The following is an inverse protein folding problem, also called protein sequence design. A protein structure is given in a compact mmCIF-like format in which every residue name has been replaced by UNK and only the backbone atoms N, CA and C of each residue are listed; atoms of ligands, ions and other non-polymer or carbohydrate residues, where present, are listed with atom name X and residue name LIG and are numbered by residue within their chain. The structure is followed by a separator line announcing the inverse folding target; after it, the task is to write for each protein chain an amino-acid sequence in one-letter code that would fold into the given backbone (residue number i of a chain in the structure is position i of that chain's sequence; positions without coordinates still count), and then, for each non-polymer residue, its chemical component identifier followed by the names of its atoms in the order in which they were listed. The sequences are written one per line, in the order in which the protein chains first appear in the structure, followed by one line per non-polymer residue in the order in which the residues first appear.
data_IF_984957063147
#
_entry.id   IF_984957063147
#
_cell.length_a   1.000
_cell.length_b   1.000
_cell.length_c   1.000
_cell.angle_alpha   90.00
_cell.angle_beta   90.00
_cell.angle_gamma   90.00
#
_symmetry.space_group_name_H-M   'P 1'
#
loop_
_entity.id
_entity.type
_entity.pdbx_description
1 polymer ?
#
# COMPACT_ATOMS: atom_id res chain seq x y z
N UNK A 1 -11.14 -9.03 -5.77
CA UNK A 1 -11.02 -8.73 -5.04
C UNK A 1 -9.59 -8.39 -5.35
N UNK A 2 -9.26 -7.38 -6.03
CA UNK A 2 -7.85 -7.05 -6.23
C UNK A 2 -6.97 -6.50 -5.64
N UNK A 3 -5.74 -6.62 -5.86
CA UNK A 3 -4.75 -6.58 -5.49
C UNK A 3 -4.55 -4.83 -4.49
N UNK A 4 -5.22 -4.11 -5.44
CA UNK A 4 -4.93 -2.70 -4.86
C UNK A 4 -6.01 -2.55 -3.55
N UNK A 5 -7.43 -3.27 -3.53
CA UNK A 5 -8.70 -3.37 -2.68
C UNK A 5 -7.86 -4.24 -1.59
N UNK A 6 -7.15 -5.34 -1.48
CA UNK A 6 -6.15 -6.09 -0.51
C UNK A 6 -5.63 -5.09 0.15
N UNK A 7 -4.50 -4.41 -0.42
CA UNK A 7 -3.45 -3.44 0.38
C UNK A 7 -4.69 -2.27 1.00
N UNK A 8 -5.43 -1.84 0.58
CA UNK A 8 -6.75 -0.77 1.43
C UNK A 8 -7.14 -1.69 2.33
N UNK A 9 -7.63 -2.07 2.35
CA UNK A 9 -8.70 -3.40 3.34
C UNK A 9 -7.53 -3.62 4.70
N UNK A 10 -6.28 -4.01 4.43
CA UNK A 10 -5.29 -4.50 5.22
C UNK A 10 -4.80 -3.41 5.91
N UNK A 11 -4.53 -2.45 5.25
CA UNK A 11 -4.04 -0.47 6.09
C UNK A 11 -5.33 -0.26 6.77
N UNK A 12 -6.72 0.16 6.39
CA UNK A 12 -7.47 0.24 7.13
C UNK A 12 -7.97 -0.40 8.43
N UNK A 13 -8.26 -1.80 8.28
CA UNK A 13 -7.92 -2.76 9.22
C UNK A 13 -6.94 -2.49 10.46
N UNK A 14 -5.85 -2.23 9.92
CA UNK A 14 -4.52 -1.76 11.04
C UNK A 14 -4.75 -0.15 11.37
N UNK A 15 -5.55 0.41 11.09
CA UNK A 15 -6.09 1.94 11.31
C UNK A 15 -5.20 2.61 10.85
N UNK A 16 -4.26 2.46 9.43
CA UNK A 16 -3.48 2.93 8.93
C UNK A 16 -3.81 4.48 8.03
N UNK A 17 -3.45 5.65 7.95
CA UNK A 17 -3.11 6.27 7.07
C UNK A 17 -2.23 6.03 5.96
N UNK A 18 -2.18 6.42 4.11
CA UNK A 18 -1.55 6.06 3.35
C UNK A 18 -0.25 6.52 3.48
N UNK A 19 0.31 7.79 4.17
CA UNK A 19 1.40 8.18 4.66
C UNK A 19 1.70 7.63 5.81
N UNK A 20 0.96 6.68 6.71
CA UNK A 20 1.62 5.95 7.65
C UNK A 20 2.18 4.29 7.42
N UNK A 21 1.57 3.78 6.00
CA UNK A 21 1.63 2.77 5.74
C UNK A 21 3.29 3.25 4.62
N UNK A 22 3.04 4.34 4.08
CA UNK A 22 4.12 4.67 2.87
C UNK A 22 5.27 4.74 4.19
N UNK A 23 5.20 5.39 5.13
CA UNK A 23 6.98 5.40 5.88
C UNK A 23 7.29 4.50 6.23
N UNK A 24 6.06 3.05 6.92
CA UNK A 24 6.41 1.57 7.09
C UNK A 24 7.24 1.42 6.43
N UNK A 25 6.79 1.28 4.79
CA UNK A 25 7.65 0.26 3.91
C UNK A 25 8.69 1.23 3.12
N UNK A 26 8.88 1.91 3.75
CA UNK A 26 9.97 3.20 2.97
C UNK A 26 9.81 3.04 1.88
N UNK A 27 8.41 3.59 1.13
CA UNK A 27 7.59 4.67 0.21
C UNK A 27 7.56 5.88 0.07
N UNK A 28 6.33 6.32 -0.66
CA UNK A 28 5.59 7.31 -1.04
C UNK A 28 3.85 7.27 -0.53
N UNK A 29 3.66 8.26 -0.22
CA UNK A 29 2.01 8.04 -0.17
C UNK A 29 1.46 8.13 -1.63
N UNK A 30 1.62 8.70 -2.31
CA UNK A 30 1.42 8.90 -4.10
C UNK A 30 2.14 7.12 -4.23
N UNK A 31 2.36 6.38 -4.13
CA UNK A 31 2.74 5.01 -4.18
C UNK A 31 1.77 4.25 -3.90
N UNK A 32 1.56 4.54 -2.64
CA UNK A 32 0.35 3.60 -1.98
C UNK A 32 -0.77 3.90 -2.46
N UNK A 33 -1.13 5.23 -3.18
CA UNK A 33 -2.09 5.77 -3.47
C UNK A 33 -2.69 4.90 -4.77
N UNK A 34 -1.36 5.08 -5.55
CA UNK A 34 -1.16 4.45 -6.92
C UNK A 34 -1.55 2.46 -6.96
N UNK A 35 -1.17 2.11 -5.89
CA UNK A 35 -1.32 0.43 -5.60
C UNK A 35 -2.78 0.48 -5.28
N UNK A 36 -3.37 1.34 -3.94
CA UNK A 36 -4.88 1.01 -3.71
C UNK A 36 -5.66 1.34 -5.36
N UNK A 37 -5.21 2.20 -6.13
CA UNK A 37 -6.05 2.22 -7.63
C UNK A 37 -5.39 1.56 -8.66
N UNK A 38 -4.31 0.15 -8.27
CA UNK A 38 -4.30 -0.37 -9.13
C UNK A 38 -3.61 -0.03 -10.00
N UNK A 39 -3.07 1.36 -10.52
CA UNK A 39 -2.21 2.13 -11.06
C UNK A 39 -0.63 1.96 -11.04
N UNK A 40 0.13 0.93 -10.40
CA UNK A 40 0.97 0.44 -10.53
C UNK A 40 1.25 -0.62 -9.21
N UNK A 41 2.33 -1.33 -9.68
CA UNK A 41 2.85 -2.51 -8.06
C UNK A 41 3.47 -2.01 -7.32
N UNK A 42 3.43 -2.41 -6.19
CA UNK A 42 5.34 -2.43 -5.52
C UNK A 42 6.15 -3.14 -6.02
N UNK A 43 7.51 -2.60 -6.02
CA UNK A 43 8.15 -3.49 -6.35
C UNK A 43 8.61 -4.64 -5.25
N UNK A 44 9.02 -5.69 -5.93
CA UNK A 44 9.09 -7.34 -5.38
C UNK A 44 9.80 -7.05 -3.76
N UNK A 45 10.56 -6.01 -3.24
CA UNK A 45 11.38 -6.02 -2.11
C UNK A 45 10.02 -4.95 -0.88
N UNK A 46 9.40 -4.40 -1.39
CA UNK A 46 8.23 -3.98 -0.63
C UNK A 46 6.86 -4.65 -0.38
N UNK A 47 6.52 -5.78 -1.48
CA UNK A 47 5.66 -6.65 -1.22
C UNK A 47 6.26 -7.77 -0.02
N UNK A 48 7.33 -7.69 0.59
CA UNK A 48 7.56 -8.71 1.63
C UNK A 48 7.45 -7.54 2.43
N UNK A 49 7.14 -6.66 2.80
CA UNK A 49 7.12 -5.72 3.71
C UNK A 49 5.27 -5.05 4.02
N UNK A 50 4.04 -5.70 3.31
CA UNK A 50 2.82 -5.30 3.40
C UNK A 50 2.00 -6.43 3.93
#
# INVERSE_FOLDING_TARGET
MNFGEKIFKLRKERGLSQEALAEQIGTTRQAVSKWENNQGFPETEKLLQL
#
